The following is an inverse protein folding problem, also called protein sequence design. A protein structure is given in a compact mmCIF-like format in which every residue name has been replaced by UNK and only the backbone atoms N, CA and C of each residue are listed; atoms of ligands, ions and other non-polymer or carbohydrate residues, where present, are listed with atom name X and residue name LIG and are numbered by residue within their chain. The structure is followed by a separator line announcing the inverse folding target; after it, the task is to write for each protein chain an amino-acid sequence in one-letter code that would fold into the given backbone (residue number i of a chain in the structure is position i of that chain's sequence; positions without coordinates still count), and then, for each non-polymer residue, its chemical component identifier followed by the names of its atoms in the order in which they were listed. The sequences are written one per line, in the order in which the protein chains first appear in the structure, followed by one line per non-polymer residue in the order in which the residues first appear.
data_IF_484184512307
#
_entry.id   IF_484184512307
#
_cell.length_a   1.000
_cell.length_b   1.000
_cell.length_c   1.000
_cell.angle_alpha   90.00
_cell.angle_beta   90.00
_cell.angle_gamma   90.00
#
_symmetry.space_group_name_H-M   'P 1'
#
loop_
_entity.id
_entity.type
_entity.pdbx_description
1 polymer ?
#
# COMPACT_ATOMS: atom_id res chain seq x y z
N UNK A 1 -3.68 5.63 19.97
CA UNK A 1 -3.22 5.31 21.43
C UNK A 1 -2.33 4.11 20.56
N UNK A 2 -0.97 3.98 20.51
CA UNK A 2 -0.08 2.75 20.36
C UNK A 2 0.44 1.64 21.21
N UNK A 3 -0.15 0.88 21.71
CA UNK A 3 0.56 0.32 22.93
C UNK A 3 2.11 -0.76 21.89
N UNK A 4 2.71 -0.22 22.61
CA UNK A 4 4.14 0.40 22.04
C UNK A 4 4.35 -1.37 22.65
N UNK A 5 4.19 -2.09 22.54
CA UNK A 5 4.40 -3.80 22.69
C UNK A 5 4.73 -4.81 21.58
N UNK A 6 4.33 -4.15 20.45
CA UNK A 6 4.48 -4.94 19.57
C UNK A 6 5.23 -5.09 18.51
N UNK A 7 6.02 -3.81 18.72
CA UNK A 7 7.16 -3.45 17.32
C UNK A 7 8.58 -3.86 17.80
N UNK A 8 8.68 -4.44 19.23
CA UNK A 8 9.97 -5.03 19.56
C UNK A 8 10.10 -6.99 19.20
N UNK A 9 8.93 -7.01 19.14
CA UNK A 9 8.97 -8.57 19.28
C UNK A 9 8.65 -9.08 17.46
N UNK A 10 8.16 -8.36 16.74
CA UNK A 10 7.90 -8.15 15.35
C UNK A 10 6.13 -8.81 15.42
N UNK A 11 5.34 -8.37 14.55
CA UNK A 11 4.23 -8.82 14.59
C UNK A 11 4.33 -10.16 13.59
N UNK A 12 3.51 -10.68 14.47
CA UNK A 12 3.56 -12.25 13.95
C UNK A 12 2.87 -12.37 12.66
N UNK A 13 2.90 -13.23 11.41
CA UNK A 13 1.84 -12.67 10.29
C UNK A 13 1.74 -13.89 9.86
N UNK A 14 1.13 -14.81 10.46
CA UNK A 14 1.21 -16.49 10.75
C UNK A 14 0.88 -17.19 9.06
N UNK A 15 0.29 -16.44 8.45
CA UNK A 15 -0.83 -16.90 7.27
C UNK A 15 -0.41 -15.98 5.57
N UNK A 16 0.82 -14.86 6.13
CA UNK A 16 0.95 -13.79 4.69
C UNK A 16 2.44 -14.28 4.77
N UNK A 17 2.73 -14.70 3.57
CA UNK A 17 4.17 -14.84 2.42
C UNK A 17 4.80 -13.92 2.52
N UNK A 18 6.20 -14.12 2.61
CA UNK A 18 6.70 -12.96 2.02
C UNK A 18 6.48 -11.94 0.92
N UNK A 19 6.10 -12.60 0.03
CA UNK A 19 5.58 -12.36 -1.48
C UNK A 19 4.34 -11.20 -0.98
N UNK A 20 3.54 -11.57 0.07
CA UNK A 20 2.55 -10.22 0.26
C UNK A 20 3.02 -9.28 0.82
N UNK A 21 3.61 -9.31 1.57
CA UNK A 21 4.69 -8.52 2.56
C UNK A 21 5.41 -7.35 1.31
N UNK A 22 6.00 -8.24 0.31
CA UNK A 22 6.88 -7.08 -0.66
C UNK A 22 6.03 -6.66 -1.69
N UNK A 23 4.58 -7.13 -1.73
CA UNK A 23 3.52 -6.29 -2.63
C UNK A 23 3.17 -5.21 -1.39
N UNK A 24 2.53 -5.47 -0.25
CA UNK A 24 2.14 -4.46 0.57
C UNK A 24 3.10 -3.30 0.86
N UNK A 25 4.77 -3.73 1.13
CA UNK A 25 5.49 -2.64 0.74
C UNK A 25 5.47 -1.72 -0.56
N UNK A 26 5.38 -2.65 -1.56
CA UNK A 26 5.68 -1.72 -2.84
C UNK A 26 4.56 -0.44 -3.00
N UNK A 27 2.80 -1.14 -2.64
CA UNK A 27 2.00 -0.58 -2.26
C UNK A 27 2.28 0.75 -1.95
N UNK A 28 2.69 0.43 -0.77
CA UNK A 28 2.98 1.78 0.09
C UNK A 28 3.75 2.92 0.07
N UNK A 29 4.76 2.10 -0.92
CA UNK A 29 6.38 3.00 -1.26
C UNK A 29 5.58 4.30 -2.73
N UNK A 30 4.43 3.06 -3.24
CA UNK A 30 4.09 4.09 -4.95
C UNK A 30 2.91 4.85 -4.43
N UNK A 31 2.24 4.86 -3.13
CA UNK A 31 1.22 6.03 -2.84
C UNK A 31 2.07 7.05 -1.98
N UNK A 32 3.23 6.96 -1.01
CA UNK A 32 3.60 7.66 -0.43
C UNK A 32 4.58 8.71 -1.43
N UNK A 33 4.68 7.87 -2.52
CA UNK A 33 5.55 8.68 -3.47
C UNK A 33 4.59 9.69 -4.69
N UNK A 34 3.21 8.83 -4.72
CA UNK A 34 2.45 9.70 -5.95
C UNK A 34 1.74 11.19 -4.85
N UNK A 35 1.43 10.83 -3.39
CA UNK A 35 1.41 11.70 -2.35
C UNK A 35 2.13 12.77 -1.98
N UNK A 36 3.70 12.83 -2.42
CA UNK A 36 4.80 13.57 -2.75
C UNK A 36 4.46 14.56 -3.77
N UNK A 37 4.73 13.93 -5.13
CA UNK A 37 4.45 14.77 -6.14
C UNK A 37 2.82 15.20 -5.93
N UNK A 38 1.66 15.38 -5.50
CA UNK A 38 0.78 15.90 -5.26
C UNK A 38 0.86 17.14 -4.26
N UNK A 39 1.73 17.43 -3.57
CA UNK A 39 2.03 18.16 -2.66
C UNK A 39 3.11 19.38 -2.88
N UNK A 40 3.32 19.39 -4.38
CA UNK A 40 4.44 20.26 -4.81
C UNK A 40 3.96 21.22 -5.49
N UNK A 41 3.66 22.44 -5.00
CA UNK A 41 3.07 23.62 -5.51
C UNK A 41 3.33 24.44 -6.90
N UNK A 42 4.51 24.12 -7.27
CA UNK A 42 5.17 24.81 -8.60
C UNK A 42 5.08 24.29 -9.82
N UNK A 43 3.57 23.36 -10.10
CA UNK A 43 2.92 23.17 -11.39
C UNK A 43 1.60 23.79 -11.51
N UNK A 44 1.19 24.16 -12.85
CA UNK A 44 0.04 24.29 -12.78
C UNK A 44 -0.51 22.84 -13.28
N UNK A 45 -1.46 22.94 -12.55
CA UNK A 45 -2.03 21.34 -12.10
C UNK A 45 -2.22 20.73 -13.47
N UNK A 46 -1.66 19.24 -13.12
CA UNK A 46 -2.13 17.97 -13.88
C UNK A 46 -2.48 17.18 -12.75
N UNK A 47 -2.56 17.42 -11.67
CA UNK A 47 -3.37 17.10 -10.40
C UNK A 47 -4.15 15.45 -10.53
N UNK A 48 -4.84 15.67 -11.97
CA UNK A 48 -5.69 14.75 -12.41
C UNK A 48 -4.89 13.39 -12.94
N UNK A 49 -4.19 13.93 -13.62
CA UNK A 49 -3.13 13.11 -14.88
C UNK A 49 -2.21 11.70 -13.81
N UNK A 50 -1.46 12.41 -12.87
CA UNK A 50 -1.36 11.93 -11.63
C UNK A 50 -1.76 10.71 -10.71
N UNK A 51 -3.27 11.30 -10.85
CA UNK A 51 -3.81 10.53 -9.79
C UNK A 51 -4.27 9.47 -11.17
N UNK A 52 -5.11 10.00 -12.35
CA UNK A 52 -4.93 8.42 -13.46
C UNK A 52 -3.99 7.53 -13.44
N UNK A 53 -3.03 8.24 -13.32
CA UNK A 53 -1.80 7.46 -13.78
C UNK A 53 -1.92 6.31 -12.42
N UNK A 54 -1.91 6.99 -11.14
CA UNK A 54 -2.00 5.90 -10.01
C UNK A 54 -3.52 4.82 -10.00
N UNK A 55 -4.41 5.18 -10.58
CA UNK A 55 -5.22 4.61 -10.31
C UNK A 55 -5.40 3.24 -11.47
N UNK A 56 -4.67 3.91 -12.51
CA UNK A 56 -4.53 2.88 -13.33
C UNK A 56 -3.64 1.58 -13.09
N UNK A 57 -2.56 2.07 -12.08
CA UNK A 57 -1.29 1.45 -11.76
C UNK A 57 -2.02 0.24 -10.43
N UNK A 58 -3.13 1.05 -9.34
CA UNK A 58 -3.68 0.64 -8.54
C UNK A 58 -4.70 -1.35 -9.18
N UNK A 59 -5.65 -0.69 -10.45
CA UNK A 59 -6.36 -1.81 -11.09
C UNK A 59 -5.57 -2.67 -11.48
N UNK A 60 -4.03 -2.27 -12.08
CA UNK A 60 -2.92 -3.27 -12.54
C UNK A 60 -2.29 -4.57 -11.49
N UNK A 61 -2.44 -3.27 -10.07
CA UNK A 61 -2.16 -4.29 -9.14
C UNK A 61 -2.69 -5.17 -8.37
N UNK A 62 -3.64 -4.67 -8.02
CA UNK A 62 -5.31 -5.71 -7.91
C UNK A 62 -5.32 -7.18 -8.55
N UNK A 63 -4.73 -6.75 -10.26
CA UNK A 63 -4.81 -8.20 -10.64
C UNK A 63 -3.94 -9.12 -10.82
N UNK A 64 -4.18 -9.59 -9.67
CA UNK A 64 -3.19 -10.90 -8.83
C UNK A 64 -3.97 -12.11 -8.98
N UNK A 65 -3.83 -13.52 -8.58
CA UNK A 65 -4.30 -14.54 -8.42
C UNK A 65 -5.84 -14.38 -7.04
N UNK A 66 -7.03 -15.54 -7.11
CA UNK A 66 -7.88 -14.51 -5.63
C UNK A 66 -7.47 -14.77 -4.10
N UNK A 67 -6.26 -16.19 -4.23
CA UNK A 67 -5.65 -16.20 -2.92
C UNK A 67 -5.01 -14.70 -2.57
N UNK A 68 -3.99 -14.34 -3.76
CA UNK A 68 -3.24 -13.42 -3.33
C UNK A 68 -4.02 -12.05 -2.93
N UNK A 69 -5.11 -11.28 -3.92
CA UNK A 69 -5.90 -10.59 -3.15
C UNK A 69 -6.55 -10.68 -2.20
N UNK A 70 -7.21 -12.02 -1.52
CA UNK A 70 -7.54 -11.91 0.04
C UNK A 70 -6.31 -12.17 0.92
N UNK A 71 -5.38 -12.22 0.57
CA UNK A 71 -4.19 -12.18 1.33
C UNK A 71 -3.77 -10.71 1.87
N UNK A 72 -3.51 -9.93 0.55
CA UNK A 72 -3.48 -8.35 0.62
C UNK A 72 -4.63 -7.56 1.58
N UNK A 73 -5.98 -7.60 1.19
CA UNK A 73 -7.04 -7.36 2.22
C UNK A 73 -7.14 -8.03 3.78
N UNK A 74 -6.63 -8.94 4.11
CA UNK A 74 -6.57 -9.06 5.15
C UNK A 74 -5.47 -8.40 6.00
N UNK A 75 -4.29 -8.49 5.40
CA UNK A 75 -3.30 -7.43 5.47
C UNK A 75 -3.57 -5.98 5.60
N UNK A 76 -4.40 -5.97 4.59
CA UNK A 76 -4.59 -4.55 4.70
C UNK A 76 -5.78 -3.88 6.29
N UNK A 77 -6.48 -4.98 6.88
CA UNK A 77 -7.74 -5.03 7.43
C UNK A 77 -6.23 -5.07 8.73
N UNK A 78 -5.37 -5.74 8.72
CA UNK A 78 -3.84 -6.06 10.49
C UNK A 78 -4.00 -4.72 9.98
N UNK A 79 -3.22 -3.58 9.17
CA UNK A 79 -2.38 -3.08 9.56
C UNK A 79 -3.13 -1.35 9.94
N UNK A 80 -4.71 -1.21 9.48
CA UNK A 80 -5.77 -0.70 10.03
C UNK A 80 -6.46 -0.63 11.60
N UNK A 81 -6.02 -1.58 12.27
CA UNK A 81 -6.51 -1.47 13.23
C UNK A 81 -5.70 -1.38 14.06
#
# INVERSE_FOLDING_TARGET
MIEDDCADNGIPLPNVTSKILAKVVEYCKKHVEAAAESKSEDRPSPATAAQDELKAWDADFVKVDQATLFDLILVGQLLLS
#
